data_IF_788771866335
#
_entry.id   IF_788771866335
#
_cell.length_a   1.000
_cell.length_b   1.000
_cell.length_c   1.000
_cell.angle_alpha   90.00
_cell.angle_beta   90.00
_cell.angle_gamma   90.00
#
_symmetry.space_group_name_H-M   'P 1'
#
loop_
_entity.id
_entity.type
_entity.pdbx_description
1 polymer ?
#
# COMPACT_ATOMS: atom_id res chain seq x y z
N UNK A 1 -16.36 7.42 24.41
CA UNK A 1 -15.79 6.19 23.64
C UNK A 1 -14.50 5.89 23.02
N UNK A 2 -13.38 6.83 22.33
CA UNK A 2 -12.29 5.89 21.97
C UNK A 2 -11.23 5.31 22.74
N UNK A 3 -11.16 5.51 23.94
CA UNK A 3 -10.79 5.03 25.28
C UNK A 3 -11.02 3.48 25.19
N UNK A 4 -12.40 3.16 25.01
CA UNK A 4 -13.03 2.34 25.25
C UNK A 4 -12.75 1.19 24.21
N UNK A 5 -12.92 1.73 22.67
CA UNK A 5 -12.57 1.15 21.63
C UNK A 5 -11.37 0.84 21.19
N UNK A 6 -10.32 1.57 21.99
CA UNK A 6 -8.77 1.04 22.10
C UNK A 6 -8.49 -0.03 22.86
N UNK A 7 -9.44 0.17 24.29
CA UNK A 7 -9.01 -1.50 25.21
C UNK A 7 -9.77 -2.79 24.18
N UNK A 8 -10.86 -2.72 23.93
CA UNK A 8 -11.77 -3.62 22.85
C UNK A 8 -10.56 -3.73 21.43
N UNK A 9 -10.26 -3.13 21.18
CA UNK A 9 -8.97 -3.28 19.68
C UNK A 9 -8.03 -4.43 20.68
N UNK A 10 -7.23 -4.03 21.81
CA UNK A 10 -5.89 -4.63 22.29
C UNK A 10 -6.75 -6.16 22.76
N UNK A 11 -7.98 -6.03 22.79
CA UNK A 11 -8.15 -7.72 23.23
C UNK A 11 -9.11 -8.59 22.38
N UNK A 12 -9.60 -7.39 21.15
CA UNK A 12 -9.83 -8.13 19.98
C UNK A 12 -8.66 -8.65 19.33
N UNK A 13 -7.35 -8.16 19.17
CA UNK A 13 -6.12 -8.56 18.52
C UNK A 13 -5.34 -9.19 19.30
N UNK A 14 -5.94 -9.55 20.06
CA UNK A 14 -5.10 -11.16 21.31
C UNK A 14 -6.22 -11.81 20.94
N UNK A 15 -7.42 -12.26 20.61
CA UNK A 15 -8.21 -13.22 20.39
C UNK A 15 -8.07 -13.67 18.67
N UNK A 16 -7.65 -12.96 17.95
CA UNK A 16 -7.61 -13.22 16.53
C UNK A 16 -6.76 -13.11 15.88
N UNK A 17 -5.33 -12.70 16.64
CA UNK A 17 -4.26 -13.03 16.05
C UNK A 17 -3.98 -14.17 15.22
N UNK A 18 -4.14 -15.20 15.42
CA UNK A 18 -4.13 -16.53 14.76
C UNK A 18 -5.12 -16.53 13.42
N UNK A 19 -6.08 -15.71 13.22
CA UNK A 19 -6.96 -15.45 12.42
C UNK A 19 -6.19 -14.46 11.73
N UNK A 20 -5.35 -13.69 11.70
CA UNK A 20 -4.71 -12.49 10.78
C UNK A 20 -4.98 -13.13 9.35
N UNK A 21 -5.50 -12.06 8.56
CA UNK A 21 -5.35 -12.61 7.14
C UNK A 21 -3.60 -11.98 6.45
N UNK A 22 -2.89 -12.91 5.74
CA UNK A 22 -1.79 -12.37 5.27
C UNK A 22 -1.58 -11.38 4.19
N UNK A 23 -2.90 -11.24 3.87
CA UNK A 23 -3.05 -10.46 2.33
C UNK A 23 -3.43 -9.21 3.05
N UNK A 24 -3.78 -8.68 3.56
CA UNK A 24 -3.99 -7.79 4.37
C UNK A 24 -2.77 -6.93 4.80
N UNK A 25 -2.59 -5.71 4.35
CA UNK A 25 -1.10 -4.86 4.93
C UNK A 25 -1.49 -3.72 5.93
N UNK A 26 -3.00 -3.06 5.60
CA UNK A 26 -3.48 -2.19 6.39
C UNK A 26 -3.59 -2.55 7.88
N UNK A 27 -3.57 -1.46 8.89
CA UNK A 27 -3.80 -1.94 10.32
C UNK A 27 -2.92 -2.79 11.20
N UNK A 28 -1.99 -3.40 10.42
CA UNK A 28 -0.55 -4.00 10.97
C UNK A 28 0.64 -3.45 11.75
N UNK A 29 0.93 -3.73 12.86
CA UNK A 29 1.99 -3.15 13.50
C UNK A 29 3.14 -3.31 12.91
N UNK A 30 3.91 -2.39 12.86
CA UNK A 30 5.14 -2.92 11.96
C UNK A 30 5.16 -2.75 10.35
N UNK A 31 3.70 -2.61 9.52
CA UNK A 31 3.68 -2.92 8.14
C UNK A 31 2.82 -2.05 8.10
N UNK A 32 3.46 -0.98 6.92
CA UNK A 32 2.85 -0.12 5.99
C UNK A 32 2.69 0.28 4.71
N UNK A 33 2.19 1.46 4.12
CA UNK A 33 2.09 1.72 2.36
C UNK A 33 3.28 1.22 2.10
N UNK A 34 4.53 1.40 2.25
CA UNK A 34 5.92 1.16 1.22
C UNK A 34 5.62 -0.52 1.59
N UNK A 35 5.45 -1.47 2.33
CA UNK A 35 5.65 -3.15 2.57
C UNK A 35 4.36 -3.24 1.60
N UNK A 36 3.71 -2.44 1.63
CA UNK A 36 2.49 -3.36 0.73
C UNK A 36 3.00 -2.63 -0.67
N UNK A 37 3.51 -1.93 -1.17
CA UNK A 37 3.84 -1.36 -2.80
C UNK A 37 5.02 -2.26 -2.94
N UNK A 38 5.96 -2.65 -2.05
CA UNK A 38 7.40 -3.38 -2.43
C UNK A 38 6.78 -4.89 -2.19
N UNK A 39 5.30 -5.18 -1.89
CA UNK A 39 4.95 -6.73 -2.00
C UNK A 39 4.54 -6.68 -3.45
N UNK A 40 3.83 -6.03 -3.63
CA UNK A 40 3.10 -5.58 -5.07
C UNK A 40 3.75 -5.37 -6.46
N UNK A 41 5.18 -5.03 -5.97
CA UNK A 41 5.79 -4.80 -7.26
C UNK A 41 6.60 -6.59 -7.41
N UNK A 42 7.30 -6.68 -6.07
CA UNK A 42 8.25 -7.83 -6.14
C UNK A 42 7.63 -9.23 -7.18
N UNK A 43 6.48 -9.54 -6.94
CA UNK A 43 6.12 -10.50 -8.21
C UNK A 43 6.23 -10.28 -9.59
N UNK A 44 5.99 -8.88 -9.86
CA UNK A 44 6.00 -8.19 -11.25
C UNK A 44 7.33 -8.16 -11.67
N UNK A 45 8.60 -7.83 -10.90
CA UNK A 45 9.42 -7.49 -11.73
C UNK A 45 10.24 -8.52 -11.55
N UNK A 46 10.37 -9.95 -10.69
CA UNK A 46 10.60 -11.35 -10.60
C UNK A 46 9.99 -12.15 -11.85
N UNK A 47 8.63 -11.55 -12.27
CA UNK A 47 8.40 -12.60 -13.69
C UNK A 47 8.21 -11.22 -14.64
N UNK A 48 8.63 -10.21 -15.09
CA UNK A 48 9.11 -9.41 -16.23
C UNK A 48 10.61 -9.51 -16.47
N UNK A 49 11.54 -10.42 -15.71
CA UNK A 49 12.32 -10.48 -15.55
C UNK A 49 12.92 -11.54 -16.38
N UNK A 50 11.83 -12.26 -16.74
CA UNK A 50 12.28 -13.44 -17.89
C UNK A 50 11.40 -13.04 -19.33
N UNK A 51 11.68 -13.84 -19.86
CA UNK A 51 11.49 -13.11 -21.52
C UNK A 51 9.87 -13.82 -21.87
N UNK A 52 9.53 -13.25 -23.01
CA UNK A 52 7.95 -13.33 -23.14
C UNK A 52 6.40 -13.40 -21.72
N UNK A 53 7.42 -12.94 -21.00
CA UNK A 53 6.45 -12.77 -19.76
C UNK A 53 5.41 -10.99 -19.57
N UNK A 54 3.82 -11.63 -19.42
CA UNK A 54 3.75 -10.11 -19.44
C UNK A 54 2.61 -10.29 -17.80
N UNK A 55 2.70 -9.13 -17.53
CA UNK A 55 1.61 -8.62 -15.83
C UNK A 55 0.13 -8.35 -16.04
N UNK A 56 -0.69 -8.53 -15.62
CA UNK A 56 -2.02 -7.93 -15.61
C UNK A 56 -1.90 -7.34 -14.29
N UNK A 57 -1.88 -6.26 -13.67
CA UNK A 57 -2.51 -5.48 -12.05
C UNK A 57 -4.48 -5.36 -12.54
N UNK A 58 -5.12 -5.87 -11.46
CA UNK A 58 -6.23 -5.16 -11.50
C UNK A 58 -6.62 -4.43 -9.88
N UNK A 59 -6.93 -3.47 -10.18
CA UNK A 59 -7.11 -2.72 -8.78
C UNK A 59 -8.58 -1.99 -8.81
N UNK A 60 -9.35 -2.63 -7.54
CA UNK A 60 -10.15 -2.88 -7.38
C UNK A 60 -10.48 -1.91 -6.50
N UNK A 61 -11.94 -0.85 -6.64
CA UNK A 61 -12.31 0.49 -5.87
C UNK A 61 -13.88 -0.62 -5.27
N UNK A 62 -14.02 0.09 -4.52
CA UNK A 62 -15.12 -0.19 -3.34
C UNK A 62 -15.83 1.13 -3.17
N UNK A 63 -17.44 0.87 -3.78
CA UNK A 63 -17.93 1.87 -3.66
C UNK A 63 -18.60 2.01 -1.80
N UNK A 64 -18.21 3.10 -0.98
CA UNK A 64 -18.38 2.85 0.60
C UNK A 64 -18.28 2.27 1.39
N UNK A 65 -16.80 1.27 0.99
CA UNK A 65 -16.57 0.10 1.50
C UNK A 65 -17.31 0.25 3.19
N UNK A 66 -16.75 0.68 4.11
CA UNK A 66 -16.78 0.81 5.53
C UNK A 66 -18.42 0.75 5.76
N UNK A 67 -19.55 1.26 4.37
CA UNK A 67 -20.75 1.61 5.04
C UNK A 67 -21.91 0.68 4.86
N UNK A 68 -21.03 -0.46 4.14
CA UNK A 68 -21.71 -1.98 3.69
C UNK A 68 -21.04 -2.68 4.17
N UNK A 69 -20.79 -2.65 5.44
CA UNK A 69 -20.54 -3.93 6.67
C UNK A 69 -22.04 -4.39 7.13
N UNK A 70 -22.38 -5.36 6.83
CA UNK A 70 -23.28 -5.94 7.55
C UNK A 70 -23.16 -7.01 8.79
N UNK A 71 -23.56 -6.38 10.25
CA UNK A 71 -23.19 -6.98 11.55
C UNK A 71 -23.58 -8.49 11.61
N UNK A 72 -24.65 -8.82 10.99
CA UNK A 72 -24.82 -10.13 11.03
C UNK A 72 -23.61 -11.11 10.73
N UNK A 73 -22.98 -10.54 8.90
CA UNK A 73 -22.05 -10.95 8.54
C UNK A 73 -20.73 -11.34 9.20
N UNK A 74 -20.45 -10.36 9.63
CA UNK A 74 -19.15 -9.96 10.35
C UNK A 74 -19.07 -10.85 12.36
N UNK A 75 -20.61 -11.06 12.19
CA UNK A 75 -20.55 -11.37 13.72
C UNK A 75 -20.68 -13.25 13.40
N UNK A 76 -21.16 -13.57 12.52
CA UNK A 76 -20.82 -15.12 11.57
C UNK A 76 -19.43 -15.49 11.46
N UNK A 77 -18.78 -14.28 10.72
CA UNK A 77 -17.21 -14.40 10.99
C UNK A 77 -16.76 -14.48 12.14
N UNK A 78 -16.85 -13.98 13.01
CA UNK A 78 -15.80 -13.99 14.49
C UNK A 78 -16.33 -14.84 15.24
N UNK A 79 -17.54 -15.69 14.95
CA UNK A 79 -17.99 -17.10 15.81
C UNK A 79 -17.11 -18.21 15.33
N UNK A 80 -16.62 -17.62 14.31
CA UNK A 80 -15.65 -18.83 13.98
C UNK A 80 -13.95 -18.59 14.09
N UNK A 81 -13.71 -17.84 14.66
CA UNK A 81 -12.19 -17.07 15.09
C UNK A 81 -12.78 -17.50 16.78
N UNK A 82 -11.48 -17.34 17.86
CA UNK A 82 -11.94 -17.47 18.97
C UNK A 82 -12.02 -16.42 19.60
N UNK A 83 -12.93 -15.39 19.38
CA UNK A 83 -13.65 -14.56 20.24
C UNK A 83 -14.65 -15.14 20.84
N UNK A 84 -14.62 -14.71 21.81
CA UNK A 84 -15.76 -14.81 22.98
C UNK A 84 -17.49 -14.53 22.85
N UNK A 85 -18.43 -14.77 23.04
CA UNK A 85 -19.64 -15.19 22.75
C UNK A 85 -20.16 -13.31 23.16
N UNK A 86 -19.41 -12.89 24.25
CA UNK A 86 -19.94 -11.13 25.06
C UNK A 86 -19.26 -10.48 24.25
N UNK A 87 -17.93 -10.42 23.74
CA UNK A 87 -17.59 -10.16 22.69
C UNK A 87 -17.57 -9.96 21.36
N UNK A 88 -18.57 -10.74 21.05
CA UNK A 88 -19.38 -10.70 19.42
C UNK A 88 -20.46 -9.98 19.72
N UNK A 89 -21.19 -10.39 20.62
CA UNK A 89 -22.82 -9.48 21.46
C UNK A 89 -22.66 -8.20 21.13
N UNK A 90 -21.56 -7.80 22.40
CA UNK A 90 -21.03 -6.06 22.01
C UNK A 90 -20.78 -5.64 21.02
N UNK A 91 -20.14 -6.45 19.72
CA UNK A 91 -19.93 -5.94 18.93
C UNK A 91 -20.93 -6.23 17.75
N UNK A 92 -21.85 -6.30 17.77
CA UNK A 92 -23.35 -6.48 17.25
C UNK A 92 -24.07 -4.90 17.33
N UNK A 93 -23.92 -4.95 19.19
CA UNK A 93 -24.46 -3.72 19.45
C UNK A 93 -24.09 -2.62 19.25
N UNK A 94 -22.90 -2.38 19.48
CA UNK A 94 -21.43 -1.20 18.55
C UNK A 94 -22.33 -0.71 17.53
N UNK A 95 -22.82 -2.09 16.64
CA UNK A 95 -22.84 -1.50 14.85
C UNK A 95 -24.36 -1.52 14.77
N UNK A 96 -25.24 -2.00 15.71
CA UNK A 96 -26.65 -1.74 15.12
C UNK A 96 -27.04 -0.62 16.39
N UNK A 97 -28.65 -0.22 15.86
CA UNK A 97 -29.36 0.85 16.15
C UNK A 97 -28.69 2.05 16.90
N UNK A 98 -27.20 2.85 15.50
CA UNK A 98 -27.25 3.71 15.93
C UNK A 98 -27.50 4.98 15.66
N UNK A 99 -27.88 5.50 16.68
CA UNK A 99 -28.54 7.08 16.23
C UNK A 99 -27.16 8.66 15.18
N UNK A 100 -27.74 8.42 14.40
CA UNK A 100 -26.90 9.53 13.77
C UNK A 100 -27.94 11.35 13.26
N UNK A 101 -26.99 12.09 13.81
CA UNK A 101 -27.63 13.35 13.48
C UNK A 101 -26.74 14.22 12.82
N UNK A 102 -27.00 15.44 11.85
CA UNK A 102 -26.10 15.99 11.44
C UNK A 102 -26.46 17.49 12.35
N UNK A 103 -24.81 18.10 13.02
CA UNK A 103 -25.44 19.64 13.72
C UNK A 103 -24.19 20.30 13.10
N UNK A 104 -25.09 21.93 12.55
CA UNK A 104 -24.28 22.86 12.02
C UNK A 104 -24.73 23.68 12.46
N UNK A 105 -23.75 24.73 13.28
CA UNK A 105 -24.23 26.04 13.99
C UNK A 105 -25.10 25.07 15.47
N UNK A 106 -26.39 26.06 14.81
CA UNK A 106 -27.90 25.84 15.78
C UNK A 106 -28.74 25.17 15.00
N UNK A 107 -28.44 24.61 14.23
CA UNK A 107 -29.32 23.62 13.47
C UNK A 107 -28.75 22.33 13.57
N UNK A 108 -30.13 21.02 13.61
CA UNK A 108 -29.48 19.99 14.02
C UNK A 108 -30.43 19.34 13.13
N UNK A 109 -29.89 18.38 12.60
CA UNK A 109 -31.21 17.45 11.60
C UNK A 109 -32.28 16.53 12.38
N UNK A 110 -33.13 15.99 11.92
CA UNK A 110 -34.10 14.78 12.33
C UNK A 110 -32.79 13.58 12.69
N UNK A 111 -32.66 12.78 13.81
CA UNK A 111 -32.04 11.84 13.92
C UNK A 111 -32.45 10.71 12.69
N UNK A 112 -31.67 9.96 12.36
CA UNK A 112 -31.89 8.74 11.23
C UNK A 112 -31.13 7.69 12.51
N UNK A 113 -31.31 5.89 12.25
CA UNK A 113 -31.26 5.39 12.82
C UNK A 113 -30.18 4.57 11.85
N UNK A 114 -29.22 3.59 12.38
CA UNK A 114 -28.59 3.23 11.32
C UNK A 114 -28.24 1.54 11.67
N UNK A 115 -28.52 0.51 10.91
CA UNK A 115 -28.09 -0.54 11.52
C UNK A 115 -26.90 -1.42 10.46
N UNK A 116 -26.76 -0.83 9.58
CA UNK A 116 -25.09 -1.21 8.69
C UNK A 116 -24.33 -0.23 8.57
N UNK A 117 -22.97 -1.22 8.14
CA UNK A 117 -22.13 0.04 8.03
C UNK A 117 -21.36 -0.32 9.38
N UNK A 118 -19.48 0.13 9.00
CA UNK A 118 -19.45 0.93 10.48
C UNK A 118 -19.33 2.37 10.93
N UNK A 119 -19.16 2.94 11.88
CA UNK A 119 -18.81 4.27 12.58
C UNK A 119 -17.45 4.98 11.67
N UNK A 120 -17.72 5.58 10.97
CA UNK A 120 -16.49 6.18 10.51
C UNK A 120 -15.75 7.51 11.43
N UNK A 121 -14.19 7.42 11.48
CA UNK A 121 -13.32 7.65 12.18
C UNK A 121 -13.32 7.32 13.44
N UNK A 122 -13.67 6.12 13.90
CA UNK A 122 -13.81 5.58 15.17
C UNK A 122 -12.22 4.95 15.09
N UNK A 123 -12.05 4.41 15.97
CA UNK A 123 -10.52 3.07 16.40
C UNK A 123 -10.78 1.86 15.97
N UNK A 124 -12.00 1.25 16.56
CA UNK A 124 -12.66 -0.07 16.19
C UNK A 124 -12.89 -0.35 14.77
N UNK A 125 -13.48 0.50 13.92
CA UNK A 125 -13.75 0.42 12.77
C UNK A 125 -12.98 -0.06 11.61
N UNK A 126 -11.83 0.49 11.56
CA UNK A 126 -10.65 0.29 11.01
C UNK A 126 -10.35 -1.76 10.63
N UNK A 127 -10.40 -1.94 11.85
CA UNK A 127 -9.73 -3.22 11.82
C UNK A 127 -11.19 -4.05 11.76
N UNK A 128 -12.12 -4.09 12.11
CA UNK A 128 -13.50 -4.45 12.27
C UNK A 128 -14.05 -4.81 10.37
N UNK A 129 -13.15 -3.87 9.55
CA UNK A 129 -13.44 -4.34 7.99
C UNK A 129 -12.04 -5.47 8.21
N UNK A 130 -10.88 -5.31 8.54
CA UNK A 130 -9.56 -6.30 8.29
C UNK A 130 -10.75 -7.74 8.48
N UNK A 131 -11.19 -7.75 9.53
CA UNK A 131 -12.30 -8.93 10.03
C UNK A 131 -13.23 -9.17 9.03
N UNK A 132 -13.94 -8.33 8.72
CA UNK A 132 -14.81 -8.76 7.49
C UNK A 132 -14.58 -9.33 6.05
N UNK A 133 -13.46 -8.89 5.77
CA UNK A 133 -12.67 -9.32 5.12
C UNK A 133 -11.63 -10.34 4.40
N UNK A 134 -11.31 -11.16 5.95
CA UNK A 134 -10.21 -12.02 6.26
C UNK A 134 -10.67 -13.45 5.73
N UNK A 135 -11.91 -13.64 5.10
CA UNK A 135 -12.15 -15.29 4.66
C UNK A 135 -11.93 -15.30 2.95
N UNK A 136 -11.67 -13.96 2.44
CA UNK A 136 -11.14 -14.31 1.19
C UNK A 136 -9.75 -14.46 1.33
N UNK A 137 -9.15 -15.97 0.62
CA UNK A 137 -7.87 -16.01 0.60
C UNK A 137 -7.54 -16.63 -1.06
N UNK A 138 -6.02 -16.52 -1.39
CA UNK A 138 -5.42 -17.04 -2.44
C UNK A 138 -4.22 -17.25 -2.25
N UNK A 139 -4.39 -18.51 -2.87
CA UNK A 139 -2.23 -18.76 -2.77
C UNK A 139 -2.41 -19.56 -4.36
N UNK A 140 -1.28 -18.74 -4.62
CA UNK A 140 -1.17 -19.27 -6.06
C UNK A 140 0.38 -18.79 -6.44
N UNK A 141 1.54 -19.44 -7.33
CA UNK A 141 2.41 -19.03 -8.09
C UNK A 141 2.70 -18.19 -9.27
N UNK A 142 1.50 -17.99 -9.56
CA UNK A 142 1.48 -16.56 -10.79
C UNK A 142 0.37 -15.76 -10.60
N UNK A 143 -0.73 -15.92 -9.46
CA UNK A 143 -1.58 -14.86 -9.40
C UNK A 143 -1.56 -14.92 -8.13
N UNK A 144 -1.34 -13.50 -7.33
CA UNK A 144 -1.29 -13.15 -6.35
C UNK A 144 -2.56 -12.15 -6.04
N UNK A 145 -2.85 -11.96 -4.96
CA UNK A 145 -4.06 -11.31 -4.10
C UNK A 145 -3.33 -10.30 -3.18
N UNK A 146 -3.77 -8.93 -3.06
CA UNK A 146 -2.76 -8.04 -1.90
C UNK A 146 -4.22 -7.17 -1.75
N UNK A 147 -4.77 -6.85 -0.35
CA UNK A 147 -5.32 -5.99 0.02
C UNK A 147 -4.93 -5.25 0.96
N UNK A 148 -5.07 -3.58 0.93
CA UNK A 148 -4.68 -2.58 1.77
C UNK A 148 -6.14 -1.75 2.28
N UNK A 149 -6.54 -2.04 3.49
CA UNK A 149 -7.78 -1.85 3.76
C UNK A 149 -8.99 -2.17 2.71
N UNK A 150 -9.74 -1.17 2.41
CA UNK A 150 -10.54 -1.32 1.51
C UNK A 150 -10.01 -1.39 -0.34
N UNK A 151 -8.66 -0.84 -0.49
CA UNK A 151 -8.01 -1.01 -1.99
C UNK A 151 -7.64 -2.47 -2.14
N UNK A 152 -7.68 -2.53 -2.62
CA UNK A 152 -7.23 -4.45 -3.51
C UNK A 152 -6.63 -4.33 -4.75
N UNK A 153 -5.94 -5.23 -4.92
CA UNK A 153 -4.97 -5.76 -6.18
C UNK A 153 -5.21 -6.58 -6.35
N UNK A 154 -5.03 -7.16 -7.35
CA UNK A 154 -4.81 -8.64 -8.23
C UNK A 154 -3.48 -8.82 -9.18
N UNK A 155 -2.91 -9.11 -9.21
CA UNK A 155 -1.65 -9.42 -9.72
C UNK A 155 -1.48 -10.21 -10.68
N UNK A 156 -1.29 -10.68 -11.96
CA UNK A 156 -1.18 -11.89 -12.72
C UNK A 156 -0.35 -11.86 -13.47
N UNK A 157 0.88 -13.10 -13.32
CA UNK A 157 1.79 -12.90 -13.54
C UNK A 157 1.67 -14.31 -15.15
N UNK A 158 1.67 -13.64 -16.25
CA UNK A 158 1.30 -14.72 -17.39
C UNK A 158 2.14 -14.72 -18.27
N UNK A 159 2.67 -15.94 -18.90
CA UNK A 159 3.17 -16.89 -19.60
C UNK A 159 2.72 -17.16 -20.80
N UNK A 160 3.06 -16.69 -21.82
CA UNK A 160 2.48 -17.54 -22.85
C UNK A 160 0.88 -17.04 -23.35
N UNK A 161 0.99 -16.18 -22.90
CA UNK A 161 -0.98 -15.65 -22.82
C UNK A 161 -2.03 -16.28 -22.23
N UNK A 162 -1.54 -17.39 -21.26
CA UNK A 162 -2.55 -17.89 -20.58
C UNK A 162 -2.78 -17.28 -19.48
N UNK A 163 -3.83 -16.96 -19.68
CA UNK A 163 -4.95 -15.83 -18.44
C UNK A 163 -6.16 -16.32 -17.68
N UNK A 164 -6.24 -17.57 -18.14
CA UNK A 164 -7.32 -17.78 -17.25
C UNK A 164 -7.22 -17.63 -16.04
N UNK A 165 -6.37 -18.34 -15.15
CA UNK A 165 -6.29 -18.23 -13.92
C UNK A 165 -6.08 -16.67 -13.19
N UNK A 166 -5.90 -15.75 -13.71
CA UNK A 166 -6.12 -14.27 -13.24
C UNK A 166 -7.63 -13.95 -13.70
N UNK A 167 -8.04 -14.57 -14.78
CA UNK A 167 -9.46 -14.46 -15.01
C UNK A 167 -10.44 -15.03 -13.98
N UNK A 168 -10.06 -16.18 -13.35
CA UNK A 168 -10.54 -16.08 -12.78
C UNK A 168 -10.77 -16.24 -11.25
N UNK A 169 -9.69 -16.15 -10.65
CA UNK A 169 -9.56 -15.14 -9.65
C UNK A 169 -10.04 -13.69 -9.42
N UNK A 170 -10.46 -12.81 -10.32
CA UNK A 170 -11.22 -11.62 -10.71
C UNK A 170 -12.62 -12.35 -10.46
N UNK A 171 -12.71 -13.38 -11.47
CA UNK A 171 -14.55 -13.58 -10.83
C UNK A 171 -14.73 -14.20 -9.42
N UNK A 172 -13.77 -14.96 -9.13
CA UNK A 172 -13.99 -15.42 -7.50
C UNK A 172 -13.96 -14.17 -6.78
N UNK A 173 -12.73 -13.37 -7.07
CA UNK A 173 -12.84 -12.31 -5.96
C UNK A 173 -14.38 -11.11 -6.13
N UNK A 174 -15.00 -11.52 -7.33
CA UNK A 174 -15.69 -10.61 -7.61
C UNK A 174 -17.24 -10.91 -7.03
N UNK A 175 -17.51 -13.18 -7.01
CA UNK A 175 -18.76 -13.10 -6.72
C UNK A 175 -18.95 -12.98 -4.99
N UNK A 176 -17.32 -13.01 -4.47
CA UNK A 176 -17.14 -13.09 -2.73
C UNK A 176 -17.58 -11.82 -2.48
N UNK A 177 -17.47 -10.72 -3.35
CA UNK A 177 -18.09 -9.30 -2.94
C UNK A 177 -19.38 -9.38 -2.54
N UNK A 178 -19.96 -9.62 -4.06
CA UNK A 178 -21.33 -9.74 -4.09
C UNK A 178 -21.79 -10.44 -2.55
N UNK A 179 -21.46 -11.92 -2.83
CA UNK A 179 -21.95 -12.36 -1.14
C UNK A 179 -21.80 -11.88 0.22
N UNK A 180 -20.92 -11.12 0.39
CA UNK A 180 -20.04 -10.21 1.16
C UNK A 180 -21.05 -8.59 1.66
N UNK A 181 -21.96 -8.22 0.39
CA UNK A 181 -22.24 -7.36 0.02
C UNK A 181 -21.30 -6.13 0.11
N UNK A 182 -20.07 -6.15 -0.39
CA UNK A 182 -19.09 -5.20 -0.79
C UNK A 182 -19.36 -4.58 -2.07
N UNK A 183 -19.91 -3.45 -2.25
CA UNK A 183 -19.98 -3.23 -3.64
C UNK A 183 -18.97 -2.59 -4.28
N UNK A 184 -18.74 -3.40 -5.49
CA UNK A 184 -17.52 -2.93 -6.34
C UNK A 184 -18.14 -1.09 -7.17
N UNK A 185 -16.99 -0.75 -6.89
CA UNK A 185 -17.06 0.51 -8.00
C UNK A 185 -16.41 -0.05 -9.59
N UNK A 186 -17.11 -0.57 -10.32
CA UNK A 186 -16.82 -0.72 -12.18
C UNK A 186 -15.85 0.56 -12.53
N UNK A 187 -16.33 1.69 -12.40
CA UNK A 187 -15.94 2.77 -13.32
C UNK A 187 -14.56 3.34 -12.79
N UNK A 188 -14.67 2.93 -11.19
CA UNK A 188 -12.78 3.22 -10.64
C UNK A 188 -12.15 1.77 -10.52
N UNK A 189 -12.57 1.09 -10.03
CA UNK A 189 -12.00 -0.13 -10.83
C UNK A 189 -11.09 0.09 -11.94
N UNK A 190 -9.71 -0.53 -12.04
CA UNK A 190 -8.78 -0.37 -13.23
C UNK A 190 -7.74 -1.10 -13.58
N UNK A 191 -7.68 -1.54 -14.94
CA UNK A 191 -6.46 -2.61 -14.83
C UNK A 191 -5.82 -2.58 -15.68
N UNK A 192 -3.79 -2.51 -15.05
CA UNK A 192 -3.09 -2.06 -15.75
C UNK A 192 -2.33 -3.44 -16.40
N UNK A 193 -1.94 -3.41 -17.96
CA UNK A 193 -1.26 -4.32 -18.08
C UNK A 193 -0.03 -4.09 -18.66
N UNK A 194 1.46 -4.49 -17.81
CA UNK A 194 2.69 -4.48 -18.13
C UNK A 194 3.23 -5.67 -19.19
N UNK A 195 3.71 -4.66 -20.52
CA UNK A 195 3.65 -5.70 -21.65
C UNK A 195 5.52 -5.12 -22.09
N UNK A 196 6.21 -5.58 -21.89
CA UNK A 196 7.48 -5.59 -22.68
C UNK A 196 8.27 -5.73 -24.24
N UNK A 197 7.33 -7.02 -24.17
CA UNK A 197 7.70 -7.87 -25.40
C UNK A 197 7.54 -6.92 -26.75
N UNK A 198 8.05 -6.60 -27.81
CA UNK A 198 8.21 -6.06 -29.30
C UNK A 198 6.82 -6.37 -30.47
N UNK A 199 6.42 -7.67 -29.98
CA UNK A 199 4.85 -8.08 -30.90
C UNK A 199 4.36 -7.77 -29.19
N UNK A 200 3.09 -7.02 -28.97
CA UNK A 200 1.92 -6.91 -28.27
C UNK A 200 1.34 -7.73 -28.69
N UNK A 201 0.34 -8.73 -27.51
CA UNK A 201 -0.70 -9.11 -28.55
C UNK A 201 -2.16 -8.51 -27.87
N UNK A 202 -2.97 -8.04 -28.47
CA UNK A 202 -3.97 -7.27 -27.97
C UNK A 202 -4.61 -8.21 -26.83
N UNK A 203 -4.68 -8.18 -25.67
CA UNK A 203 -5.49 -9.01 -24.64
C UNK A 203 -7.17 -8.34 -24.71
N UNK A 204 -7.97 -9.52 -24.19
CA UNK A 204 -9.52 -8.73 -23.94
C UNK A 204 -9.27 -8.23 -22.90
N UNK A 205 -10.24 -7.31 -22.87
CA UNK A 205 -10.63 -6.65 -21.40
C UNK A 205 -11.33 -7.21 -20.79
N UNK A 206 -11.25 -6.87 -19.39
CA UNK A 206 -12.44 -8.28 -18.22
C UNK A 206 -13.40 -7.71 -17.75
N UNK A 207 -14.33 -7.83 -17.91
CA UNK A 207 -15.28 -7.22 -17.81
C UNK A 207 -16.11 -7.81 -16.33
N UNK A 208 -16.62 -6.91 -15.52
CA UNK A 208 -17.10 -6.81 -14.15
C UNK A 208 -18.55 -6.45 -14.19
N UNK A 209 -19.79 -7.14 -13.91
CA UNK A 209 -21.05 -7.43 -13.98
C UNK A 209 -21.35 -6.78 -15.16
N UNK A 210 -21.07 -7.16 -16.27
CA UNK A 210 -21.28 -7.07 -17.23
C UNK A 210 -20.82 -5.31 -18.01
N UNK A 211 -19.96 -4.68 -17.53
CA UNK A 211 -19.07 -3.28 -17.64
C UNK A 211 -17.89 -3.82 -18.09
N UNK A 212 -17.40 -3.50 -19.07
CA UNK A 212 -15.58 -3.52 -19.42
C UNK A 212 -14.91 -2.48 -18.32
N UNK A 213 -13.75 -3.40 -17.58
CA UNK A 213 -13.00 -2.53 -16.88
C UNK A 213 -12.07 -1.49 -17.91
N UNK A 214 -11.89 -0.57 -17.07
CA UNK A 214 -10.97 0.35 -18.40
C UNK A 214 -9.17 0.07 -18.15
N UNK A 215 -8.57 0.22 -19.27
CA UNK A 215 -7.44 -0.48 -18.95
C UNK A 215 -6.49 1.00 -19.16
N UNK A 216 -5.55 0.74 -18.34
CA UNK A 216 -4.86 2.14 -18.04
C UNK A 216 -3.38 1.88 -18.03
N UNK A 217 -2.85 3.41 -18.19
CA UNK A 217 -1.13 3.13 -18.73
C UNK A 217 -0.51 3.85 -17.52
N UNK A 218 -1.51 4.61 -16.28
CA UNK A 218 -0.98 4.59 -14.95
C UNK A 218 -1.93 4.71 -14.18
N UNK A 219 -1.45 4.18 -12.44
CA UNK A 219 -2.77 4.22 -11.88
C UNK A 219 -2.43 4.94 -10.16
N UNK A 220 -2.51 5.42 -9.69
CA UNK A 220 -2.52 5.82 -8.39
C UNK A 220 -2.42 5.37 -6.99
N UNK A 221 -1.16 3.91 -7.00
CA UNK A 221 -1.79 2.82 -5.93
C UNK A 221 -1.40 3.44 -4.18
N UNK A 222 -1.54 3.54 -3.07
CA UNK A 222 -1.44 3.81 -2.12
C UNK A 222 -0.38 5.00 -1.94
N UNK A 223 -0.71 6.41 -2.85
CA UNK A 223 -0.50 7.42 -2.96
C UNK A 223 0.52 7.68 -3.88
N UNK A 224 1.23 6.65 -4.71
CA UNK A 224 2.33 6.33 -5.31
C UNK A 224 1.87 6.29 -6.87
N UNK A 225 2.15 7.32 -7.70
CA UNK A 225 1.48 6.29 -9.40
C UNK A 225 2.95 5.48 -9.81
N UNK A 226 2.18 4.31 -10.17
CA UNK A 226 2.33 3.18 -10.58
C UNK A 226 2.39 4.04 -12.45
N UNK A 227 2.91 3.25 -13.20
CA UNK A 227 2.44 3.44 -14.97
C UNK A 227 3.70 1.85 -15.55
N UNK A 228 2.25 1.87 -16.62
CA UNK A 228 2.70 0.52 -17.20
C UNK A 228 4.37 0.13 -17.89
N UNK A 229 4.94 1.31 -17.23
CA UNK A 229 6.34 0.83 -17.92
C UNK A 229 7.75 0.66 -16.82
N UNK A 230 6.79 0.70 -15.66
CA UNK A 230 7.46 0.94 -14.46
C UNK A 230 8.83 2.31 -14.32
N UNK A 231 8.92 3.27 -14.84
CA UNK A 231 10.05 4.09 -15.08
C UNK A 231 9.86 5.37 -13.80
N UNK A 232 8.68 5.13 -13.77
CA UNK A 232 8.50 6.86 -12.26
C UNK A 232 8.47 7.77 -12.83
N UNK A 233 8.47 8.30 -13.90
CA UNK A 233 8.37 9.25 -14.37
C UNK A 233 6.96 10.07 -13.82
N UNK A 234 6.03 9.49 -13.73
CA UNK A 234 4.81 10.64 -13.16
C UNK A 234 4.83 10.64 -11.87
N UNK A 235 5.21 9.47 -11.26
CA UNK A 235 5.38 9.72 -9.66
C UNK A 235 6.56 10.97 -8.99
N UNK A 236 7.95 11.03 -9.60
CA UNK A 236 9.05 12.09 -10.14
C UNK A 236 8.36 13.21 -10.06
N UNK A 237 7.42 13.36 -11.28
CA UNK A 237 6.56 14.75 -11.57
C UNK A 237 5.52 15.27 -10.58
N UNK A 238 4.49 13.89 -10.19
CA UNK A 238 4.36 14.55 -8.90
C UNK A 238 4.23 14.58 -7.10
N UNK A 239 5.60 14.23 -7.04
CA UNK A 239 6.60 14.31 -5.95
C UNK A 239 7.36 15.95 -6.27
N UNK A 240 7.76 16.21 -7.37
CA UNK A 240 8.44 17.40 -7.66
C UNK A 240 7.16 18.44 -7.62
N UNK A 241 6.19 18.56 -8.21
CA UNK A 241 4.96 19.38 -7.47
C UNK A 241 4.61 19.81 -6.67
N UNK A 242 4.29 18.63 -5.80
CA UNK A 242 3.91 18.88 -4.24
C UNK A 242 5.26 19.59 -3.48
N UNK A 243 6.42 18.76 -3.89
CA UNK A 243 7.65 19.36 -2.95
C UNK A 243 7.86 21.25 -3.10
N UNK A 244 7.64 21.46 -4.07
CA UNK A 244 7.72 22.49 -4.88
C UNK A 244 6.64 24.29 -4.19
N UNK A 245 5.64 22.82 -4.23
CA UNK A 245 4.74 23.52 -3.07
C UNK A 245 4.80 24.08 -2.09
N UNK A 246 5.33 22.90 -1.02
CA UNK A 246 5.80 22.72 0.14
C UNK A 246 6.77 23.90 0.21
N UNK A 247 7.89 23.58 -0.33
CA UNK A 247 9.19 24.93 -0.55
C UNK A 247 8.40 26.22 -0.48
N UNK A 248 7.12 26.87 -1.16
CA UNK A 248 6.84 27.92 -0.90
C UNK A 248 6.45 28.47 0.32
N UNK A 249 5.58 27.40 1.29
CA UNK A 249 5.11 27.48 2.09
C UNK A 249 6.31 27.42 3.47
N UNK A 250 7.82 26.76 2.84
CA UNK A 250 8.95 27.08 4.04
C UNK A 250 9.10 28.25 3.59
N UNK A 251 9.10 28.92 2.04
CA UNK A 251 9.98 30.81 2.29
C UNK A 251 9.05 31.65 3.00
N UNK A 252 7.38 31.27 2.93
CA UNK A 252 6.72 31.93 3.87
C UNK A 252 7.20 32.10 5.14
N UNK A 253 7.05 31.39 5.88
CA UNK A 253 7.48 30.70 7.02
C UNK A 253 8.82 31.60 7.69
N UNK A 254 9.74 31.88 6.56
CA UNK A 254 11.46 32.17 6.36
C UNK A 254 11.29 33.56 6.79
N UNK A 255 10.16 34.14 5.70
CA UNK A 255 9.63 35.35 5.67
C UNK A 255 8.90 36.05 7.01
N UNK A 256 8.42 35.42 7.96
CA UNK A 256 7.69 35.91 8.97
C UNK A 256 8.58 35.76 10.02
N UNK A 257 10.06 35.58 9.52
CA UNK A 257 10.96 35.75 10.92
C UNK A 257 11.01 34.23 12.18
N UNK A 258 10.02 33.53 11.33
CA UNK A 258 10.31 31.85 12.17
C UNK A 258 11.29 31.54 12.42
N UNK A 259 12.19 31.06 13.36
CA UNK A 259 13.31 30.42 14.00
C UNK A 259 13.60 29.24 13.54
N UNK A 260 14.55 29.71 13.52
CA UNK A 260 15.53 28.27 12.33
C UNK A 260 15.17 26.44 12.79
N UNK A 261 15.15 26.35 14.36
CA UNK A 261 14.80 24.88 14.77
C UNK A 261 13.25 24.66 14.01
N UNK A 262 12.04 25.67 14.00
CA UNK A 262 11.19 25.78 13.61
C UNK A 262 10.86 25.48 12.31
N UNK A 263 11.46 26.31 11.39
CA UNK A 263 12.11 25.68 10.14
C UNK A 263 12.54 24.75 9.49
N UNK A 264 13.60 24.11 10.48
CA UNK A 264 14.13 22.78 10.24
C UNK A 264 13.14 21.38 10.78
N UNK A 265 11.83 21.58 11.95
CA UNK A 265 10.99 21.20 12.03
C UNK A 265 9.77 20.92 10.77
N UNK A 266 9.51 21.94 10.26
CA UNK A 266 8.44 22.53 9.21
C UNK A 266 9.26 21.75 7.87
N UNK A 267 10.78 21.75 7.67
CA UNK A 267 10.69 21.36 6.32
C UNK A 267 11.24 19.52 6.36
N UNK A 268 11.73 18.83 7.88
CA UNK A 268 11.36 17.48 7.59
C UNK A 268 10.14 16.97 8.05
N UNK A 269 9.28 17.58 8.56
CA UNK A 269 7.40 17.23 8.65
C UNK A 269 6.85 17.46 7.16
N UNK A 270 7.05 18.15 6.42
CA UNK A 270 6.21 18.65 5.05
C UNK A 270 6.58 18.79 3.85
N UNK A 271 7.96 18.86 3.83
CA UNK A 271 8.88 19.19 2.63
C UNK A 271 9.65 17.92 2.57
N UNK A 272 10.71 17.41 3.02
CA UNK A 272 11.54 16.30 3.39
C UNK A 272 10.27 15.50 3.14
N UNK A 273 9.03 14.84 4.15
CA UNK A 273 8.23 13.40 4.07
C UNK A 273 7.55 13.74 2.59
N UNK A 274 7.27 14.32 1.87
CA UNK A 274 6.71 14.77 0.81
C UNK A 274 7.63 14.39 -0.49
N UNK A 275 9.31 14.82 -0.56
CA UNK A 275 9.95 14.85 -1.60
C UNK A 275 10.06 13.37 -1.28
N UNK A 276 10.29 12.50 0.08
CA UNK A 276 11.19 11.33 0.13
C UNK A 276 9.82 10.42 0.65
N UNK A 277 8.79 10.29 0.40
CA UNK A 277 7.58 9.38 0.42
C UNK A 277 7.98 8.63 -0.68
N UNK A 278 7.14 7.29 -0.01
CA UNK A 278 8.00 5.74 -0.38
C UNK A 278 8.99 5.60 -1.53
N UNK A 279 10.24 6.39 -0.76
CA UNK A 279 11.00 6.47 -1.81
C UNK A 279 11.84 4.85 -1.83
N UNK A 280 11.98 4.18 -1.00
CA UNK A 280 12.33 2.86 -1.07
C UNK A 280 11.86 1.95 -2.12
N UNK A 281 10.27 2.24 -2.49
CA UNK A 281 9.64 1.60 -3.79
C UNK A 281 10.09 1.78 -4.81
N UNK A 282 10.21 2.78 -5.20
CA UNK A 282 10.77 4.24 -6.74
C UNK A 282 12.16 4.65 -6.59
N UNK A 283 12.89 5.13 -5.73
CA UNK A 283 14.03 6.01 -5.40
C UNK A 283 15.25 5.37 -6.66
N UNK A 284 15.54 3.74 -6.26
CA UNK A 284 16.72 3.30 -6.90
C UNK A 284 16.63 3.12 -8.70
N UNK A 285 14.96 2.93 -9.37
CA UNK A 285 15.08 3.24 -10.44
C UNK A 285 14.43 4.06 -11.08
N UNK A 286 14.55 6.11 -10.31
CA UNK A 286 14.56 7.25 -10.68
C UNK A 286 15.37 7.41 -11.92
N UNK A 287 14.81 7.82 -12.97
CA UNK A 287 15.82 8.78 -13.58
C UNK A 287 16.81 9.91 -13.59
N UNK A 288 17.90 9.87 -13.79
CA UNK A 288 18.83 10.98 -13.62
C UNK A 288 18.73 12.35 -13.74
N UNK A 289 17.79 12.69 -15.06
CA UNK A 289 17.06 14.17 -14.63
C UNK A 289 15.96 14.65 -13.53
N UNK A 290 15.40 13.45 -13.30
CA UNK A 290 14.17 13.71 -11.90
C UNK A 290 14.64 13.66 -10.72
N UNK A 291 16.02 12.97 -10.55
CA UNK A 291 16.86 12.93 -9.29
C UNK A 291 17.62 14.54 -9.18
N UNK A 292 17.67 15.08 -10.66
CA UNK A 292 18.82 16.27 -10.30
C UNK A 292 17.50 17.58 -9.99
N UNK A 293 16.11 17.03 -10.36
CA UNK A 293 15.16 18.11 -10.39
C UNK A 293 14.85 18.18 -9.06
N UNK A 294 14.49 16.60 -8.45
CA UNK A 294 14.13 16.96 -6.62
C UNK A 294 15.30 17.13 -6.14
N UNK A 295 16.48 17.04 -5.98
CA UNK A 295 17.68 17.16 -5.90
C UNK A 295 18.21 19.00 -5.60
N UNK A 296 18.25 19.68 -6.72
CA UNK A 296 17.58 21.09 -6.53
C UNK A 296 16.27 21.72 -5.91
N UNK A 297 15.28 20.94 -5.67
CA UNK A 297 14.23 21.63 -4.31
C UNK A 297 15.13 21.61 -2.91
N UNK A 298 15.29 20.09 -3.07
CA UNK A 298 16.64 19.73 -1.42
C UNK A 298 17.79 21.45 -0.93
N UNK A 299 18.29 21.28 -2.26
CA UNK A 299 19.61 22.42 -1.88
C UNK A 299 18.69 23.46 -1.80
N UNK A 300 17.61 24.11 -2.33
CA UNK A 300 16.61 25.24 -2.64
C UNK A 300 16.06 25.55 -1.34
N UNK A 301 15.64 24.11 -0.41
CA UNK A 301 15.07 24.26 1.25
C UNK A 301 16.68 24.58 1.76
N UNK A 302 17.63 23.82 1.68
CA UNK A 302 18.64 24.30 2.41
C UNK A 302 19.65 25.73 2.47
N UNK A 303 19.06 26.81 1.62
CA UNK A 303 19.25 27.67 1.22
C UNK A 303 18.29 28.56 2.03
N UNK A 304 16.83 28.10 2.26
CA UNK A 304 16.15 28.68 3.14
C UNK A 304 16.05 28.26 4.45
N UNK A 305 16.50 27.50 5.33
CA UNK A 305 17.15 27.09 6.08
C UNK A 305 18.62 27.60 6.97
N UNK A 306 19.71 27.70 5.72
CA UNK A 306 20.61 28.34 6.01
C UNK A 306 22.12 27.43 6.42
N UNK A 307 21.46 26.28 6.15
CA UNK A 307 22.28 24.83 6.45
C UNK A 307 21.90 24.01 5.32
N UNK A 308 23.52 22.94 4.98
CA UNK A 308 23.56 22.33 4.19
C UNK A 308 22.42 21.14 4.30
N UNK A 309 21.47 20.34 3.66
CA UNK A 309 20.18 19.49 3.70
C UNK A 309 20.83 18.34 3.12
N UNK A 310 20.67 17.30 3.67
CA UNK A 310 21.00 15.61 2.75
C UNK A 310 19.98 15.50 1.42
N UNK A 311 20.97 14.87 0.25
CA UNK A 311 20.52 14.77 -0.59
C UNK A 311 19.81 13.23 -0.81
N UNK A 312 18.77 13.53 -1.72
CA UNK A 312 18.16 12.37 -1.84
C UNK A 312 18.41 10.81 -1.63
N UNK A 313 19.91 10.88 -2.58
CA UNK A 313 20.21 9.34 -2.58
C UNK A 313 20.78 9.17 -0.70
N UNK A 314 21.23 9.71 -0.17
CA UNK A 314 21.59 9.69 1.14
C UNK A 314 20.30 8.81 1.99
N UNK A 315 19.67 9.99 1.99
CA UNK A 315 17.82 9.67 2.46
C UNK A 315 17.29 8.33 1.88
N UNK A 316 17.46 7.93 0.72
CA UNK A 316 17.03 6.82 0.42
C UNK A 316 17.91 6.04 0.61
N UNK A 317 19.16 5.43 0.22
CA UNK A 317 20.57 4.82 1.25
C UNK A 317 20.03 4.14 2.76
N UNK A 318 19.76 5.33 3.45
CA UNK A 318 19.48 5.22 4.63
C UNK A 318 17.85 4.60 4.75
N UNK A 319 16.92 5.19 4.54
CA UNK A 319 16.06 4.19 4.70
C UNK A 319 15.33 2.85 3.64
N UNK A 320 16.34 2.62 2.92
CA UNK A 320 16.69 1.18 2.58
C UNK A 320 17.25 0.41 3.44
N UNK A 321 17.90 1.09 3.94
CA UNK A 321 19.18 -0.11 4.78
C UNK A 321 18.06 0.00 6.17
N UNK A 322 17.45 0.22 6.66
CA UNK A 322 16.21 0.18 7.73
C UNK A 322 14.87 -0.43 7.73
N UNK A 323 14.92 -0.13 6.15
CA UNK A 323 13.75 -1.36 5.80
C UNK A 323 14.23 -2.42 6.13
N UNK A 324 15.17 -2.86 4.74
CA UNK A 324 15.75 -4.55 4.95
C UNK A 324 16.19 -4.46 6.47
N UNK A 325 16.34 -4.21 7.20
CA UNK A 325 17.13 -4.37 8.86
C UNK A 325 15.92 -4.90 9.39
N UNK A 326 14.58 -3.99 9.46
CA UNK A 326 13.11 -4.26 9.65
C UNK A 326 12.77 -5.87 9.29
N UNK A 327 12.84 -5.97 7.53
CA UNK A 327 12.30 -6.95 7.35
C UNK A 327 12.76 -7.96 7.94
N UNK A 328 14.21 -8.35 7.94
CA UNK A 328 15.22 -9.30 8.37
C UNK A 328 14.63 -9.41 10.64
N UNK A 329 14.42 -8.81 10.89
CA UNK A 329 13.97 -8.42 12.36
C UNK A 329 12.50 -9.00 12.64
N UNK A 330 11.36 -8.98 11.78
CA UNK A 330 10.43 -9.25 11.91
C UNK A 330 10.13 -10.66 11.23
N UNK A 331 9.77 -11.96 11.36
CA UNK A 331 9.63 -12.96 10.98
C UNK A 331 7.98 -12.97 10.24
N UNK A 332 7.44 -12.08 10.51
CA UNK A 332 5.87 -12.29 9.81
C UNK A 332 5.72 -11.29 8.82
N UNK A 333 6.73 -10.13 8.72
CA UNK A 333 6.70 -9.75 7.56
C UNK A 333 7.08 -10.44 6.39
N UNK A 334 6.17 -9.87 5.65
CA UNK A 334 5.99 -10.66 3.90
C UNK A 334 7.30 -10.92 3.21
N UNK A 335 8.44 -10.03 3.02
CA UNK A 335 9.29 -10.25 2.08
C UNK A 335 10.16 -11.35 3.34
N UNK A 336 9.97 -11.51 4.62
CA UNK A 336 10.89 -11.58 5.28
C UNK A 336 11.91 -13.58 4.95
N UNK A 337 10.99 -14.11 4.52
CA UNK A 337 11.23 -15.61 3.80
C UNK A 337 12.13 -15.31 2.79
N UNK A 338 11.40 -14.68 2.05
CA UNK A 338 12.50 -14.36 0.31
C UNK A 338 13.89 -13.68 0.74
N UNK A 339 14.14 -12.61 2.04
CA UNK A 339 15.18 -12.29 1.68
C UNK A 339 16.02 -13.20 3.31
N UNK A 340 15.69 -13.88 3.76
CA UNK A 340 16.20 -15.36 4.95
C UNK A 340 16.71 -16.25 3.68
N UNK A 341 16.17 -16.63 2.82
CA UNK A 341 16.52 -17.44 1.88
C UNK A 341 17.59 -17.20 1.51
N UNK A 342 18.46 -15.76 1.02
CA UNK A 342 19.46 -15.20 0.80
C UNK A 342 20.05 -15.38 1.75
N UNK A 343 20.27 -15.79 2.88
CA UNK A 343 21.40 -15.22 3.76
C UNK A 343 22.79 -16.67 3.60
N UNK A 344 23.80 -15.95 3.25
CA UNK A 344 24.76 -16.93 3.42
C UNK A 344 24.89 -17.86 4.33
N UNK A 345 25.48 -19.11 3.97
CA UNK A 345 26.12 -19.81 4.94
C UNK A 345 27.74 -19.75 5.93
N UNK A 346 28.22 -18.81 5.19
CA UNK A 346 29.53 -18.62 5.15
C UNK A 346 29.97 -16.92 5.93
N UNK A 347 29.16 -16.03 5.94
CA UNK A 347 28.77 -14.85 6.16
C UNK A 347 27.71 -14.15 6.82
N UNK A 348 27.57 -12.61 7.06
CA UNK A 348 26.77 -12.22 7.50
C UNK A 348 26.19 -11.71 6.04
N UNK A 349 26.48 -11.99 5.22
CA UNK A 349 25.73 -11.31 3.67
C UNK A 349 24.60 -11.81 3.10
N UNK A 350 24.11 -11.28 2.29
CA UNK A 350 22.89 -11.47 1.71
C UNK A 350 23.39 -11.77 0.59
N UNK A 351 22.67 -12.96 -0.20
CA UNK A 351 23.48 -13.68 -1.79
C UNK A 351 22.57 -12.53 -2.31
N UNK A 352 23.00 -11.93 -3.65
CA UNK A 352 22.42 -11.05 -4.55
C UNK A 352 22.02 -11.94 -5.04
N UNK A 353 20.43 -11.49 -5.79
CA UNK A 353 19.44 -11.88 -6.76
C UNK A 353 19.78 -11.86 -8.33
N UNK A 354 19.79 -12.78 -9.02
CA UNK A 354 20.09 -13.05 -10.18
C UNK A 354 19.65 -12.07 -11.31
N UNK A 355 19.26 -11.06 -11.81
CA UNK A 355 18.80 -9.84 -12.34
C UNK A 355 19.37 -10.05 -13.49
N UNK A 356 18.00 -10.38 -14.67
CA UNK A 356 18.53 -10.26 -16.12
C UNK A 356 18.34 -8.98 -16.56
N UNK A 357 16.93 -8.01 -15.78
CA UNK A 357 16.95 -7.05 -16.56
C UNK A 357 16.97 -5.70 -15.36
N UNK A 358 17.94 -4.22 -15.55
CA UNK A 358 18.17 -3.45 -15.15
C UNK A 358 16.98 -2.87 -14.10
N UNK A 359 15.62 -3.37 -14.87
CA UNK A 359 14.21 -2.87 -14.21
C UNK A 359 14.70 -3.61 -12.90
N UNK A 360 14.59 -5.03 -12.92
CA UNK A 360 14.67 -6.13 -11.77
C UNK A 360 15.64 -5.56 -10.75
N UNK A 361 17.10 -5.18 -11.28
CA UNK A 361 18.16 -4.92 -10.23
C UNK A 361 17.90 -3.60 -10.08
N UNK A 362 17.23 -2.41 -10.27
CA UNK A 362 17.01 -1.50 -9.36
C UNK A 362 15.87 -1.59 -8.50
N UNK A 363 15.02 -2.85 -8.67
CA UNK A 363 13.88 -2.54 -7.77
C UNK A 363 14.02 -2.65 -6.08
N UNK A 364 13.65 -2.85 -5.21
CA UNK A 364 13.46 -2.71 -3.67
C UNK A 364 14.67 -3.77 -3.04
N UNK A 365 14.15 -5.03 -3.19
CA UNK A 365 14.85 -6.23 -2.89
C UNK A 365 16.58 -6.00 -3.29
N UNK A 366 16.58 -6.19 -4.60
CA UNK A 366 18.11 -6.43 -4.82
C UNK A 366 19.03 -4.90 -4.36
N UNK A 367 18.10 -4.26 -5.01
CA UNK A 367 19.01 -2.75 -4.08
C UNK A 367 19.53 -3.01 -3.05
N UNK A 368 18.49 -3.51 -1.66
CA UNK A 368 18.74 -3.82 -0.97
C UNK A 368 19.39 -4.12 -0.18
N UNK A 369 19.98 -4.86 -0.89
CA UNK A 369 20.93 -6.68 -0.54
C UNK A 369 22.23 -6.01 -1.01
N UNK A 370 22.30 -4.83 -1.74
CA UNK A 370 23.77 -4.22 -2.27
C UNK A 370 23.94 -3.14 -1.14
N UNK A 371 23.04 -2.62 -0.76
CA UNK A 371 23.44 -1.43 0.37
C UNK A 371 23.32 -1.81 1.84
N UNK A 372 22.59 -3.19 2.40
CA UNK A 372 22.95 -4.12 3.31
C UNK A 372 24.62 -4.35 3.32
N UNK A 373 25.13 -5.40 2.31
CA UNK A 373 25.73 -5.82 2.12
C UNK A 373 27.42 -4.69 2.64
N UNK A 374 27.34 -3.78 1.90
CA UNK A 374 28.27 -2.44 1.79
C UNK A 374 27.79 -2.00 3.24
N UNK A 375 26.71 -2.24 4.07
CA UNK A 375 27.12 -1.50 5.18
C UNK A 375 27.42 -2.54 6.90
N UNK A 376 28.43 -3.60 5.97
CA UNK A 376 28.68 -4.42 7.26
C UNK A 376 30.21 -4.63 6.66
N UNK A 377 31.13 -3.24 5.59
CA UNK A 377 31.87 -3.42 5.55
C UNK A 377 32.25 -2.14 6.26
N UNK A 378 31.44 -1.29 6.62
CA UNK A 378 32.06 0.21 7.13
C UNK A 378 31.93 -0.09 8.86
#
# INVERSE_FOLDING_TARGET
MKVLERLLLVHLNKQTRTYQDPLQFAYRHGVGVEDAIIQLLQPIHCHLDKAGSTVRVMFFDFSSAFNTIQPDVLCQKLQKTQVGASTIAWTKDYLTNRPQFVRLKNCTSNQAVSNIGAPQGTVLSPFLFTLYTLDFQYKSETCHLQKYSDDSAVVGCIRDGQEAEYRELVERFVAWCGINHLTLNVNKTKEMVLDFRRNRVESNTVSIMGEDVEVVEEYKYLGVHLDNRLDWRKNSQAVYKKGHSRLHFLRMLRSFNVCNKMLQIFYKSVVESVISSAIVCWGSSIRSRNLIRLNSLIKKAGSVLGTTVEPLEEIMQRRILQRIKKIMDNPEHSPHKTVRQQKSVFSQRLLQFRCNTDRYWRSFLPTAIVIYNNSLMT
#
